data_IF_525762581421
#
_entry.id   IF_525762581421
#
_cell.length_a   1.000
_cell.length_b   1.000
_cell.length_c   1.000
_cell.angle_alpha   90.00
_cell.angle_beta   90.00
_cell.angle_gamma   90.00
#
_symmetry.space_group_name_H-M   'P 1'
#
loop_
_entity.id
_entity.type
_entity.pdbx_description
1 polymer ?
#
# COMPACT_ATOMS: atom_id res chain seq x y z
N UNK A 1 -17.29 -5.02 -8.38
CA UNK A 1 -16.48 -3.98 -8.78
C UNK A 1 -16.09 -3.68 -10.66
N UNK A 2 -16.14 -4.63 -11.31
CA UNK A 2 -16.75 -4.75 -12.45
C UNK A 2 -17.82 -3.92 -13.40
N UNK A 3 -18.56 -2.97 -12.63
CA UNK A 3 -19.62 -2.03 -13.24
C UNK A 3 -19.01 -0.56 -13.81
N UNK A 4 -19.62 -0.65 -14.50
CA UNK A 4 -19.11 0.91 -15.07
C UNK A 4 -18.66 1.93 -14.29
N UNK A 5 -17.61 2.87 -14.64
CA UNK A 5 -17.03 3.95 -14.42
C UNK A 5 -18.53 4.71 -14.04
N UNK A 6 -18.29 5.53 -12.62
CA UNK A 6 -19.18 6.44 -12.73
C UNK A 6 -20.25 5.88 -11.67
N UNK A 7 -20.63 4.69 -11.30
CA UNK A 7 -21.72 4.50 -11.16
C UNK A 7 -21.28 4.26 -9.27
N UNK A 8 -22.28 4.85 -8.79
CA UNK A 8 -22.42 4.96 -7.43
C UNK A 8 -22.23 3.24 -6.43
N UNK A 9 -21.18 2.96 -5.90
CA UNK A 9 -21.15 0.86 -5.42
C UNK A 9 -21.75 1.69 -3.94
N UNK A 10 -22.33 1.18 -3.62
CA UNK A 10 -23.33 0.83 -2.30
C UNK A 10 -22.38 -0.16 -1.14
N UNK A 11 -22.23 0.66 -0.18
CA UNK A 11 -21.18 0.43 0.71
C UNK A 11 -21.00 -0.81 0.97
N UNK A 12 -22.12 -1.69 1.20
CA UNK A 12 -22.16 -3.25 1.47
C UNK A 12 -20.87 -3.97 0.38
N UNK A 13 -21.00 -3.29 -1.22
CA UNK A 13 -20.43 -3.95 -2.24
C UNK A 13 -19.24 -3.96 -2.37
N UNK A 14 -18.52 -2.88 -1.64
CA UNK A 14 -17.37 -2.30 -1.33
C UNK A 14 -16.36 -3.09 0.01
N UNK A 15 -17.26 -3.14 0.71
CA UNK A 15 -17.12 -4.26 1.89
C UNK A 15 -16.91 -5.77 1.54
N UNK A 16 -17.33 -5.75 0.99
CA UNK A 16 -17.34 -7.35 0.26
C UNK A 16 -16.17 -7.39 -0.57
N UNK A 17 -16.02 -6.61 -1.70
CA UNK A 17 -14.46 -5.80 -2.27
C UNK A 17 -13.86 -6.34 -1.89
N UNK A 18 -13.15 -5.67 -0.52
CA UNK A 18 -12.55 -5.93 0.23
C UNK A 18 -12.14 -6.84 1.14
N UNK A 19 -12.95 -7.52 1.79
CA UNK A 19 -12.81 -8.99 2.57
C UNK A 19 -12.56 -9.55 1.69
N UNK A 20 -13.22 -9.75 0.24
CA UNK A 20 -12.65 -10.53 -1.07
C UNK A 20 -10.75 -10.32 -1.28
N UNK A 21 -10.72 -9.23 -1.18
CA UNK A 21 -9.42 -8.82 -1.59
C UNK A 21 -8.17 -9.75 -0.04
N UNK A 22 -9.01 -9.26 1.14
CA UNK A 22 -8.18 -9.21 2.13
C UNK A 22 -8.01 -11.08 2.42
N UNK A 23 -9.23 -11.86 1.87
CA UNK A 23 -9.29 -13.52 1.85
C UNK A 23 -8.24 -13.61 0.89
N UNK A 24 -7.84 -13.35 -0.47
CA UNK A 24 -7.23 -13.56 -1.49
C UNK A 24 -5.74 -13.50 -1.05
N UNK A 25 -5.46 -12.59 -0.67
CA UNK A 25 -4.27 -11.87 -0.20
C UNK A 25 -3.88 -13.25 1.07
N UNK A 26 -4.42 -13.43 2.12
CA UNK A 26 -4.48 -14.34 3.04
C UNK A 26 -4.17 -15.71 2.52
N UNK A 27 -4.46 -15.82 1.82
CA UNK A 27 -4.86 -17.40 0.85
C UNK A 27 -3.10 -17.57 -0.15
N UNK A 28 -3.10 -16.08 -0.58
CA UNK A 28 -1.97 -15.89 -1.28
C UNK A 28 -0.38 -16.57 -0.58
N UNK A 29 -0.25 -15.55 1.06
CA UNK A 29 0.79 -16.29 1.62
C UNK A 29 0.71 -17.37 2.33
N UNK A 30 -0.72 -18.02 2.64
CA UNK A 30 -0.72 -19.57 3.04
C UNK A 30 0.45 -20.20 2.09
N UNK A 31 -0.17 -20.03 0.31
CA UNK A 31 -0.05 -21.04 -0.05
C UNK A 31 2.02 -20.71 -0.39
N UNK A 32 2.32 -19.59 -0.10
CA UNK A 32 3.54 -18.93 -0.81
C UNK A 32 4.40 -19.96 0.81
N UNK A 33 4.31 -19.96 1.77
CA UNK A 33 4.61 -20.18 2.56
C UNK A 33 4.67 -21.73 3.50
N UNK A 34 3.77 -22.06 3.43
CA UNK A 34 3.32 -23.71 3.50
C UNK A 34 3.48 -23.63 4.98
N UNK A 35 2.92 -23.00 5.82
CA UNK A 35 3.69 -22.56 7.62
C UNK A 35 2.24 -23.36 8.12
N UNK A 36 1.98 -23.40 9.40
CA UNK A 36 0.81 -23.16 10.10
C UNK A 36 0.80 -22.35 11.18
N UNK A 37 2.01 -21.43 10.91
CA UNK A 37 1.95 -20.09 11.48
C UNK A 37 0.92 -18.59 10.68
N UNK A 38 0.82 -18.76 9.79
CA UNK A 38 -0.11 -17.85 8.79
C UNK A 38 -1.78 -18.30 9.41
N UNK A 39 -1.93 -19.53 9.44
CA UNK A 39 -3.11 -19.62 10.11
C UNK A 39 -3.72 -19.43 11.58
N UNK A 40 -2.42 -19.53 12.46
CA UNK A 40 -2.45 -18.94 13.39
C UNK A 40 -2.23 -17.11 13.69
N UNK A 41 -2.18 -16.34 12.89
CA UNK A 41 -2.16 -15.19 12.60
C UNK A 41 -3.98 -14.93 12.49
N UNK A 42 -4.40 -15.72 11.41
CA UNK A 42 -5.80 -15.13 10.89
C UNK A 42 -6.52 -15.47 12.31
N UNK A 43 -6.50 -16.59 13.19
CA UNK A 43 -7.16 -16.57 14.26
C UNK A 43 -7.55 -14.76 14.98
N UNK A 44 -6.49 -13.85 14.74
CA UNK A 44 -6.17 -13.12 15.58
C UNK A 44 -7.16 -11.69 14.74
N UNK A 45 -7.76 -12.28 13.49
CA UNK A 45 -8.31 -11.30 13.05
C UNK A 45 -9.06 -9.77 13.69
N UNK A 46 -8.35 -8.63 13.74
CA UNK A 46 -9.18 -7.85 14.36
C UNK A 46 -9.90 -7.26 13.02
N UNK A 47 -10.97 -6.47 13.41
CA UNK A 47 -12.15 -6.22 13.14
C UNK A 47 -11.97 -4.99 12.04
N UNK A 48 -11.49 -5.57 10.70
CA UNK A 48 -10.99 -4.49 9.46
C UNK A 48 -11.66 -3.19 9.75
N UNK A 49 -12.99 -3.07 10.26
CA UNK A 49 -13.54 -2.01 10.53
C UNK A 49 -12.98 -0.93 11.70
N UNK A 50 -12.21 -1.36 12.74
CA UNK A 50 -11.16 -0.68 13.86
C UNK A 50 -10.04 -0.21 13.56
N UNK A 51 -9.79 0.72 12.49
CA UNK A 51 -8.63 1.91 12.37
C UNK A 51 -8.55 2.55 13.51
N UNK A 52 -7.14 2.76 13.46
CA UNK A 52 -6.52 3.65 14.63
C UNK A 52 -7.15 4.94 13.83
N UNK A 53 -7.79 5.96 14.66
CA UNK A 53 -7.72 7.54 14.48
C UNK A 53 -7.03 8.06 13.34
N UNK A 54 -6.85 8.86 12.71
CA UNK A 54 -6.15 9.31 11.54
C UNK A 54 -5.09 8.45 10.63
N UNK A 55 -5.57 7.36 10.56
CA UNK A 55 -5.30 5.74 9.70
C UNK A 55 -6.40 6.03 8.56
N UNK A 56 -5.95 5.84 7.60
CA UNK A 56 -6.26 5.32 6.22
C UNK A 56 -6.09 4.18 5.35
N UNK A 57 -6.49 3.17 4.78
CA UNK A 57 -5.91 1.96 4.23
C UNK A 57 -6.50 2.11 2.32
N UNK A 58 -5.56 1.61 2.11
CA UNK A 58 -5.79 2.30 0.38
C UNK A 58 -5.09 0.56 -0.04
N UNK A 59 -6.32 0.09 -0.82
CA UNK A 59 -6.26 -1.05 -1.75
C UNK A 59 -6.16 -0.73 -3.21
N UNK A 60 -5.45 -0.40 -3.59
CA UNK A 60 -4.53 -0.27 -5.52
C UNK A 60 -5.17 -2.10 -6.01
N UNK A 61 -6.50 -1.10 -7.13
CA UNK A 61 -6.62 -2.55 -7.59
C UNK A 61 -7.18 -2.31 -9.06
N UNK A 62 -5.73 -3.13 -9.89
CA UNK A 62 -5.25 -3.04 -10.91
C UNK A 62 -6.55 -3.96 -12.53
N UNK A 63 -7.01 -3.08 -12.96
CA UNK A 63 -7.46 -3.83 -13.68
C UNK A 63 -6.99 -3.39 -15.22
N UNK A 64 -7.21 -4.00 -16.36
CA UNK A 64 -6.44 -4.07 -17.42
C UNK A 64 -7.23 -2.95 -18.06
N UNK A 65 -8.10 -2.48 -18.44
CA UNK A 65 -8.46 -1.01 -18.73
C UNK A 65 -8.66 0.37 -17.33
N UNK A 66 -8.17 0.16 -16.61
CA UNK A 66 -8.34 1.02 -14.99
C UNK A 66 -7.30 0.69 -13.83
N UNK A 67 -7.44 1.55 -13.03
CA UNK A 67 -6.69 1.25 -11.92
C UNK A 67 -8.25 1.89 -10.80
N UNK A 68 -8.39 0.76 -9.68
CA UNK A 68 -9.37 1.21 -9.03
C UNK A 68 -8.43 1.69 -7.66
N UNK A 69 -9.13 2.64 -6.71
CA UNK A 69 -8.57 2.75 -5.15
C UNK A 69 -9.56 2.60 -4.34
N UNK A 70 -9.78 1.39 -3.82
CA UNK A 70 -10.67 1.13 -2.49
C UNK A 70 -10.17 1.65 -1.19
N UNK A 71 -10.69 2.67 -0.66
CA UNK A 71 -9.80 2.81 0.61
C UNK A 71 -10.94 3.18 1.61
N UNK A 72 -10.22 2.67 2.73
CA UNK A 72 -11.00 2.68 4.27
C UNK A 72 -10.52 4.09 4.80
N UNK A 73 -11.62 4.36 5.46
CA UNK A 73 -11.64 5.42 5.92
C UNK A 73 -12.24 5.78 7.47
N UNK A 74 -12.25 6.03 8.67
CA UNK A 74 -13.30 6.44 9.61
C UNK A 74 -14.37 6.28 9.31
N UNK A 75 -14.73 6.79 8.36
CA UNK A 75 -16.52 6.79 8.00
C UNK A 75 -17.17 6.32 7.54
N UNK A 76 -15.90 5.22 6.75
CA UNK A 76 -16.47 3.51 6.28
C UNK A 76 -15.90 4.34 4.48
N UNK A 77 -16.01 3.08 3.61
CA UNK A 77 -14.95 2.41 2.63
C UNK A 77 -15.50 3.76 1.25
N UNK A 78 -14.88 3.78 0.66
CA UNK A 78 -14.88 4.73 -0.49
C UNK A 78 -14.03 3.94 -1.91
N UNK A 79 -14.21 4.29 -3.01
CA UNK A 79 -13.67 3.96 -4.51
C UNK A 79 -13.61 5.23 -5.22
N UNK A 80 -12.29 5.19 -6.07
CA UNK A 80 -12.33 6.19 -7.12
C UNK A 80 -11.45 5.85 -7.95
N UNK A 81 -11.88 5.31 -9.40
CA UNK A 81 -11.36 4.87 -10.35
C UNK A 81 -10.56 5.78 -11.32
N UNK A 82 -9.42 5.82 -11.94
CA UNK A 82 -8.20 6.22 -11.88
C UNK A 82 -8.30 5.94 -13.79
N UNK A 83 -8.18 6.30 -14.83
CA UNK A 83 -8.03 6.20 -16.52
C UNK A 83 -6.90 5.89 -16.49
N UNK A 84 -6.18 4.53 -16.04
CA UNK A 84 -5.10 4.13 -16.01
C UNK A 84 -4.69 2.98 -16.12
N UNK A 85 -4.37 1.91 -17.70
CA UNK A 85 -4.27 0.47 -18.06
C UNK A 85 -3.35 -0.13 -17.36
N UNK A 86 -3.57 -0.94 -16.51
CA UNK A 86 -2.52 -2.18 -16.28
C UNK A 86 -1.35 -2.22 -17.40
N UNK A 87 -1.35 -1.96 -18.38
CA UNK A 87 -0.52 -2.02 -19.10
C UNK A 87 0.35 -0.59 -19.07
N UNK A 88 0.12 0.79 -18.96
CA UNK A 88 0.89 2.19 -18.92
C UNK A 88 1.13 1.82 -17.64
N UNK A 89 0.50 1.42 -16.33
CA UNK A 89 1.03 1.64 -15.00
C UNK A 89 2.37 0.58 -14.38
N UNK A 90 2.35 -0.40 -15.65
CA UNK A 90 3.32 -1.44 -15.24
C UNK A 90 4.03 -0.55 -16.05
N UNK A 91 4.60 -0.34 -16.88
CA UNK A 91 5.55 0.43 -17.48
C UNK A 91 6.14 1.56 -16.90
N UNK A 92 4.96 2.57 -16.46
CA UNK A 92 5.57 3.42 -15.47
C UNK A 92 6.14 2.67 -14.09
N UNK A 93 5.94 2.08 -13.38
CA UNK A 93 6.50 1.31 -11.84
C UNK A 93 7.28 1.01 -12.31
N UNK A 94 8.22 0.18 -14.05
CA UNK A 94 9.47 -0.40 -14.33
C UNK A 94 10.10 1.01 -14.51
N UNK A 95 9.86 2.07 -14.82
CA UNK A 95 10.41 3.13 -15.13
C UNK A 95 11.35 4.09 -13.59
N UNK A 96 10.08 4.16 -13.03
CA UNK A 96 10.18 4.63 -11.62
C UNK A 96 11.23 3.41 -11.23
N UNK A 97 11.21 2.11 -10.98
CA UNK A 97 12.16 1.43 -10.32
C UNK A 97 13.55 1.30 -10.70
N UNK A 98 13.66 1.37 -11.99
CA UNK A 98 14.96 1.43 -12.77
C UNK A 98 16.02 2.72 -12.75
N UNK A 99 15.03 3.70 -12.33
CA UNK A 99 15.44 4.76 -12.05
C UNK A 99 15.81 5.43 -10.75
N UNK A 100 15.07 4.97 -9.53
CA UNK A 100 15.34 5.25 -8.61
C UNK A 100 16.78 4.28 -7.96
N UNK A 101 17.10 3.21 -8.52
CA UNK A 101 18.56 2.90 -8.45
C UNK A 101 19.52 3.28 -8.52
N UNK A 102 19.35 4.48 -9.69
CA UNK A 102 19.94 5.20 -9.90
C UNK A 102 20.34 6.37 -8.84
N UNK A 103 22.11 5.94 -8.15
CA UNK A 103 21.90 6.98 -6.71
C UNK A 103 21.97 8.37 -7.54
N UNK A 104 23.02 8.80 -7.89
CA UNK A 104 23.59 9.71 -8.78
C UNK A 104 22.75 11.23 -9.52
N UNK A 105 21.26 10.51 -9.84
CA UNK A 105 20.43 11.24 -10.87
C UNK A 105 19.42 11.54 -10.11
N UNK A 106 18.37 12.21 -10.79
CA UNK A 106 17.01 12.78 -9.66
C UNK A 106 15.77 12.25 -10.92
N UNK A 107 16.51 11.42 -12.10
CA UNK A 107 15.59 10.62 -13.37
C UNK A 107 14.09 9.93 -12.57
N UNK A 108 14.60 9.75 -11.27
CA UNK A 108 13.31 8.91 -10.95
C UNK A 108 11.86 9.71 -10.29
N UNK A 109 12.36 11.43 -10.42
CA UNK A 109 11.54 12.18 -9.92
C UNK A 109 9.93 12.08 -11.50
N UNK A 110 10.30 12.28 -12.28
CA UNK A 110 9.17 12.60 -13.26
C UNK A 110 8.05 11.16 -12.83
N UNK A 111 8.48 10.08 -12.62
CA UNK A 111 8.07 9.13 -12.04
C UNK A 111 7.42 9.20 -11.23
N UNK A 112 7.97 9.34 -10.10
CA UNK A 112 7.48 9.36 -8.53
C UNK A 112 6.06 10.38 -8.89
N UNK A 113 6.23 11.28 -9.55
CA UNK A 113 5.22 12.45 -9.77
C UNK A 113 4.08 11.95 -10.26
N UNK A 114 3.92 11.15 -11.37
CA UNK A 114 3.60 9.98 -12.42
C UNK A 114 2.54 9.54 -11.31
N UNK A 115 2.94 8.60 -10.73
CA UNK A 115 2.68 7.30 -9.71
C UNK A 115 2.18 8.35 -8.43
N UNK A 116 2.59 9.15 -8.12
CA UNK A 116 1.87 10.54 -7.04
C UNK A 116 0.31 10.74 -7.52
N UNK A 117 0.44 10.94 -8.86
CA UNK A 117 -0.52 11.42 -9.37
C UNK A 117 -2.05 10.68 -9.39
N UNK A 118 -1.83 9.53 -9.91
CA UNK A 118 -2.59 8.31 -9.73
C UNK A 118 -3.37 7.86 -8.30
N UNK A 119 -2.05 7.37 -7.74
CA UNK A 119 -2.34 7.16 -6.52
C UNK A 119 -2.64 7.41 -4.93
N UNK A 120 -1.77 8.73 -4.91
CA UNK A 120 -2.46 9.41 -3.84
C UNK A 120 -3.43 10.67 -3.78
N UNK A 121 -3.04 11.70 -5.05
CA UNK A 121 -3.49 12.50 -5.48
C UNK A 121 -5.22 12.85 -5.61
N UNK A 122 -5.62 11.73 -5.81
CA UNK A 122 -7.80 11.73 -6.13
C UNK A 122 -7.61 11.50 -4.50
N UNK A 123 -6.75 10.86 -3.71
CA UNK A 123 -7.08 11.03 -2.09
C UNK A 123 -6.72 12.01 -1.15
N UNK A 124 -6.37 12.95 -1.66
CA UNK A 124 -5.82 14.34 -1.19
C UNK A 124 -6.95 14.73 -0.17
N UNK A 125 -8.11 14.89 -0.97
CA UNK A 125 -9.38 15.92 -0.12
C UNK A 125 -10.28 14.77 0.51
N UNK A 126 -9.95 13.64 0.77
CA UNK A 126 -10.30 13.17 1.98
C UNK A 126 -9.37 12.54 3.05
N UNK A 127 -7.92 13.15 2.27
CA UNK A 127 -7.14 12.70 3.62
C UNK A 127 -6.98 13.88 4.23
N UNK A 128 -7.24 15.01 4.30
CA UNK A 128 -7.12 16.31 4.30
C UNK A 128 -8.41 16.43 5.47
N UNK A 129 -10.01 16.05 4.75
CA UNK A 129 -10.99 15.75 5.45
C UNK A 129 -11.15 15.24 6.98
N UNK A 130 -10.39 13.98 6.86
CA UNK A 130 -10.12 13.31 7.87
C UNK A 130 -9.62 13.38 8.91
N UNK A 131 -8.46 14.06 8.74
CA UNK A 131 -7.17 14.39 9.24
C UNK A 131 -6.04 13.16 9.37
N UNK A 132 -6.09 12.83 8.15
CA UNK A 132 -5.38 11.21 8.37
C UNK A 132 -3.56 11.90 7.88
N UNK A 133 -3.08 10.92 9.14
CA UNK A 133 -1.90 11.33 9.37
C UNK A 133 -1.10 9.85 8.63
N UNK A 134 -1.39 8.61 8.80
CA UNK A 134 -1.08 7.39 8.71
C UNK A 134 -1.48 6.91 7.30
N UNK A 135 -0.87 6.84 6.39
CA UNK A 135 -1.24 5.86 5.00
C UNK A 135 -0.73 4.68 4.80
N UNK A 136 -1.77 3.44 5.04
CA UNK A 136 -0.90 1.86 4.78
C UNK A 136 -1.95 1.45 3.42
N UNK A 137 -0.69 0.98 2.96
CA UNK A 137 -1.04 0.48 1.07
C UNK A 137 -1.33 -1.27 1.19
N UNK A 138 -1.66 -1.79 0.86
CA UNK A 138 -2.02 -3.02 0.85
C UNK A 138 -1.87 -3.24 -1.34
N UNK A 139 -0.87 -3.04 -1.49
CA UNK A 139 -0.13 -3.14 -3.05
C UNK A 139 -0.47 -4.27 -3.80
N UNK A 140 -0.87 -4.72 -4.46
CA UNK A 140 -1.19 -5.51 -5.77
C UNK A 140 -0.13 -5.65 -7.02
N UNK A 141 0.00 -6.92 -7.56
CA UNK A 141 0.84 -7.02 -8.82
C UNK A 141 2.17 -6.00 -9.09
N UNK A 142 1.92 -5.01 -9.99
CA UNK A 142 3.11 -4.31 -10.20
C UNK A 142 3.55 -3.49 -9.12
N UNK A 143 2.76 -2.69 -8.57
CA UNK A 143 2.55 -1.68 -7.20
C UNK A 143 3.34 -2.43 -6.00
N UNK A 144 3.46 -3.93 -5.60
CA UNK A 144 4.23 -4.50 -5.30
C UNK A 144 5.31 -3.98 -4.75
N UNK A 145 6.10 -3.70 -5.88
CA UNK A 145 7.71 -3.12 -6.22
C UNK A 145 7.66 -1.47 -5.64
N UNK A 146 6.75 -0.84 -5.69
CA UNK A 146 6.81 0.76 -5.84
C UNK A 146 7.26 1.00 -4.16
N UNK A 147 8.21 1.50 -4.19
CA UNK A 147 8.67 2.32 -2.87
C UNK A 147 7.24 3.85 -2.32
N UNK A 148 6.32 3.09 -2.22
CA UNK A 148 5.22 4.36 -1.60
C UNK A 148 5.85 5.49 -1.02
N UNK A 149 6.91 4.99 -0.08
CA UNK A 149 7.53 6.64 0.50
C UNK A 149 8.06 7.37 -0.32
N UNK A 150 8.13 7.13 -1.86
CA UNK A 150 9.50 7.85 -2.13
C UNK A 150 8.23 8.44 -3.17
N UNK A 151 7.18 8.13 -3.17
CA UNK A 151 6.40 9.05 -4.25
C UNK A 151 6.25 10.36 -3.83
N UNK A 152 6.09 11.46 -4.71
CA UNK A 152 6.73 12.95 -4.94
C UNK A 152 5.44 13.91 -5.30
N UNK A 153 4.73 14.59 -5.08
CA UNK A 153 3.61 15.60 -4.97
C UNK A 153 3.79 16.74 -6.39
N UNK A 154 5.80 16.72 -6.44
CA UNK A 154 5.89 17.46 -7.35
C UNK A 154 7.13 18.73 -6.39
N UNK A 155 6.37 18.83 -4.87
CA UNK A 155 7.43 19.45 -4.33
C UNK A 155 8.38 18.61 -2.73
N UNK A 156 7.45 17.57 -2.14
CA UNK A 156 7.94 16.83 -1.15
C UNK A 156 7.64 15.36 -1.87
N UNK A 157 8.48 14.71 -0.90
CA UNK A 157 7.71 13.39 -0.72
C UNK A 157 6.73 13.08 -0.16
N UNK A 158 5.78 11.91 -0.14
CA UNK A 158 5.11 11.57 0.92
C UNK A 158 5.50 10.99 1.94
N UNK A 159 6.44 10.75 2.42
CA UNK A 159 6.78 10.62 3.83
C UNK A 159 6.74 11.13 4.75
N UNK A 160 7.60 12.56 3.84
CA UNK A 160 6.98 14.06 4.60
C UNK A 160 5.90 14.70 4.99
N UNK A 161 4.96 13.97 4.84
CA UNK A 161 3.71 14.28 4.23
C UNK A 161 3.08 13.39 5.81
N UNK A 162 3.36 12.49 5.44
CA UNK A 162 2.43 11.45 5.79
C UNK A 162 3.36 10.19 6.51
N UNK A 163 2.91 9.31 7.92
CA UNK A 163 3.72 8.37 8.05
C UNK A 163 3.11 7.30 6.90
N UNK A 164 3.47 5.96 6.08
CA UNK A 164 3.51 4.95 4.96
C UNK A 164 3.90 4.01 5.39
N UNK A 165 2.87 3.44 5.48
CA UNK A 165 3.37 1.64 5.96
C UNK A 165 3.21 1.05 4.37
N UNK A 166 3.35 -0.31 4.55
CA UNK A 166 3.44 -1.15 3.21
C UNK A 166 2.77 -2.41 3.88
N UNK A 167 1.97 -2.94 3.95
CA UNK A 167 1.73 -4.55 4.29
C UNK A 167 0.90 -5.37 3.06
N UNK A 168 1.23 -7.19 3.02
CA UNK A 168 0.09 -7.68 2.42
C UNK A 168 -1.16 -8.16 2.61
N UNK A 169 -1.27 -7.55 3.60
CA UNK A 169 -3.31 -7.44 3.56
C UNK A 169 -3.06 -7.39 5.62
N UNK A 170 -4.62 -6.40 6.25
CA UNK A 170 -4.71 -6.05 6.69
C UNK A 170 -4.60 -7.65 8.23
N UNK A 171 -5.54 -8.77 7.51
CA UNK A 171 -5.48 -9.61 8.02
C UNK A 171 -4.43 -10.67 8.80
N UNK A 172 -3.34 -10.13 8.22
CA UNK A 172 -1.98 -10.18 9.02
C UNK A 172 -1.06 -9.61 9.47
N UNK A 173 -1.54 -8.75 9.63
CA UNK A 173 -0.88 -7.62 10.87
C UNK A 173 -1.77 -7.97 12.57
N UNK A 174 -1.34 -7.67 12.97
CA UNK A 174 -1.37 -7.33 14.54
C UNK A 174 -1.46 -5.81 14.88
N UNK A 175 -2.68 -5.51 15.26
CA UNK A 175 -3.10 -3.62 15.25
C UNK A 175 -2.61 -3.49 16.64
N UNK A 176 -2.08 -4.18 17.40
CA UNK A 176 -2.20 -4.03 18.82
C UNK A 176 -1.15 -2.71 18.92
N UNK A 177 -0.89 -1.90 19.25
CA UNK A 177 0.23 -1.03 19.54
C UNK A 177 1.36 -1.46 20.32
N UNK A 178 2.49 -1.53 19.46
CA UNK A 178 3.58 -1.99 19.99
C UNK A 178 4.05 -1.52 21.28
N UNK A 179 3.91 -1.86 22.41
CA UNK A 179 4.43 -1.30 23.90
C UNK A 179 6.13 -0.99 23.59
N UNK A 180 6.47 -0.05 23.70
CA UNK A 180 7.81 0.65 23.74
C UNK A 180 8.86 0.21 24.66
N UNK A 181 8.17 0.03 25.89
CA UNK A 181 8.94 -0.14 26.78
C UNK A 181 9.38 -2.02 26.69
N UNK A 182 8.55 -2.59 26.04
CA UNK A 182 9.14 -3.52 25.85
C UNK A 182 9.59 -4.08 24.36
N UNK A 183 9.68 -3.39 23.67
CA UNK A 183 10.35 -3.50 22.79
C UNK A 183 12.14 -4.24 23.35
N UNK A 184 12.78 -4.95 22.93
CA UNK A 184 14.21 -5.38 22.61
C UNK A 184 14.37 -5.37 20.87
N UNK A 185 15.42 -4.03 21.46
CA UNK A 185 16.14 -4.32 19.52
C UNK A 185 17.37 -5.08 19.67
N UNK A 186 17.62 -6.45 18.87
CA UNK A 186 18.89 -6.93 18.26
C UNK A 186 19.57 -6.22 17.50
N UNK A 187 20.90 -5.34 17.20
CA UNK A 187 21.22 -5.06 16.49
C UNK A 187 22.51 -6.30 16.30
N UNK A 188 22.91 -6.92 14.62
CA UNK A 188 23.87 -6.99 14.38
C UNK A 188 24.83 -6.43 12.95
N UNK A 189 25.68 -6.82 13.20
CA UNK A 189 26.68 -6.28 11.77
C UNK A 189 27.66 -7.17 11.96
N UNK A 190 28.05 -7.37 10.57
CA UNK A 190 29.51 -8.13 9.57
C UNK A 190 30.12 -6.94 10.16
N UNK A 191 31.16 -6.76 10.71
CA UNK A 191 32.54 -6.35 11.20
C UNK A 191 34.23 -6.33 10.20
N UNK A 192 33.43 -7.39 9.07
CA UNK A 192 34.30 -7.68 8.06
C UNK A 192 33.83 -7.68 6.67
N UNK A 193 34.42 -6.47 5.94
CA UNK A 193 33.90 -7.05 4.31
C UNK A 193 34.42 -7.56 3.68
N UNK A 194 32.55 -8.47 3.22
CA UNK A 194 32.82 -10.30 2.20
C UNK A 194 33.58 -9.30 1.01
N UNK A 195 34.74 -9.89 0.83
CA UNK A 195 35.24 -9.45 -0.81
C UNK A 195 33.62 -9.69 -2.23
N UNK A 196 33.26 -10.53 -1.30
CA UNK A 196 32.19 -11.26 -2.69
C UNK A 196 30.88 -9.96 -2.88
N UNK A 197 30.49 -8.72 -1.75
CA UNK A 197 29.52 -8.13 -1.81
C UNK A 197 30.06 -6.73 -1.95
N UNK A 198 29.78 -5.65 -3.07
CA UNK A 198 30.68 -4.96 -3.15
C UNK A 198 28.86 -3.80 -2.75
N UNK A 199 29.34 -2.79 -2.01
CA UNK A 199 28.52 -2.22 -1.09
C UNK A 199 28.19 -1.01 -2.14
#
# INVERSE_FOLDING_TARGET
LERRPGASVAEPDLRRARDTIETYKAAELRDYFRDDCVDTLQTRITKLDTLAAGTAVVYPIVFADRLELLISLPNGLRRLSIPVSSATLTQEVRAFRKTVEKRTTREYLPHAQQLYTWLIRPLEPDLASFQIDTLVFIPDGPLRTVPMAALHDGKQFLIEKLAVATTPGLNLTDPKPIDRAKVQLLTTGLRELFKDFPL
#
